data_IF_767491981497
#
_entry.id   IF_767491981497
#
_cell.length_a   1.000
_cell.length_b   1.000
_cell.length_c   1.000
_cell.angle_alpha   90.00
_cell.angle_beta   90.00
_cell.angle_gamma   90.00
#
_symmetry.space_group_name_H-M   'P 1'
#
loop_
_entity.id
_entity.type
_entity.pdbx_description
1 polymer ?
#
# COMPACT_ATOMS: atom_id res chain seq x y z
N UNK A 1 -1.91 11.75 20.73
CA UNK A 1 -3.05 11.97 20.38
C UNK A 1 -3.29 12.14 18.97
N UNK A 2 -2.54 13.00 18.40
CA UNK A 2 -2.73 13.27 16.21
C UNK A 2 -3.11 11.84 15.70
N UNK A 3 -1.77 10.89 15.84
CA UNK A 3 -1.24 9.69 14.92
C UNK A 3 -2.59 8.97 15.09
N UNK A 4 -3.34 8.79 16.14
CA UNK A 4 -4.56 8.03 16.57
C UNK A 4 -5.77 8.45 15.90
N UNK A 5 -5.69 9.98 16.05
CA UNK A 5 -6.77 10.77 14.96
C UNK A 5 -6.30 10.48 13.54
N UNK A 6 -5.66 10.33 13.16
CA UNK A 6 -5.11 10.48 11.44
C UNK A 6 -5.50 8.87 11.09
N UNK A 7 -5.41 7.84 12.26
CA UNK A 7 -5.49 6.66 11.89
C UNK A 7 -7.19 6.29 11.54
N UNK A 8 -7.77 7.09 12.98
CA UNK A 8 -9.11 6.99 12.89
C UNK A 8 -9.55 7.23 11.62
N UNK A 9 -9.04 8.21 10.95
CA UNK A 9 -9.93 8.97 10.03
C UNK A 9 -9.36 8.40 8.09
N UNK A 10 -8.53 7.54 8.62
CA UNK A 10 -7.99 6.89 7.60
C UNK A 10 -8.87 5.81 7.36
N UNK A 11 -9.16 5.09 8.62
CA UNK A 11 -10.27 4.14 8.55
C UNK A 11 -11.68 4.12 8.37
N UNK A 12 -12.08 5.61 8.45
CA UNK A 12 -13.65 6.18 8.42
C UNK A 12 -13.64 6.41 6.85
N UNK A 13 -12.85 6.90 6.12
CA UNK A 13 -12.59 7.01 4.80
C UNK A 13 -12.46 6.00 4.30
N UNK A 14 -12.12 5.61 4.14
CA UNK A 14 -11.54 3.40 3.81
C UNK A 14 -13.26 3.10 3.85
N UNK A 15 -13.71 3.06 5.55
CA UNK A 15 -14.80 1.97 6.04
C UNK A 15 -15.70 2.56 4.89
N UNK A 16 -15.73 4.29 4.16
CA UNK A 16 -17.33 4.69 3.93
C UNK A 16 -17.22 4.45 2.93
N UNK A 17 -15.69 4.50 1.57
CA UNK A 17 -15.60 3.31 0.41
C UNK A 17 -16.09 2.41 0.24
N UNK A 18 -15.32 1.21 1.24
CA UNK A 18 -15.31 0.05 0.84
C UNK A 18 -16.49 -0.75 1.28
N UNK A 19 -17.41 0.24 2.70
CA UNK A 19 -18.24 -0.47 3.84
C UNK A 19 -17.90 -1.81 4.11
N UNK A 20 -16.55 -2.05 4.06
CA UNK A 20 -16.51 -3.32 4.80
C UNK A 20 -14.74 -3.87 5.73
N UNK A 21 -14.72 -3.76 6.90
CA UNK A 21 -13.82 -3.65 7.75
C UNK A 21 -12.82 -4.64 7.27
N UNK A 22 -13.14 -5.62 6.52
CA UNK A 22 -12.22 -6.93 6.36
C UNK A 22 -11.34 -6.19 4.76
N UNK A 23 -12.01 -5.69 3.88
CA UNK A 23 -11.30 -4.81 2.74
C UNK A 23 -10.41 -3.91 3.36
N UNK A 24 -10.79 -2.65 4.73
CA UNK A 24 -10.19 -1.77 5.24
C UNK A 24 -8.96 -2.31 5.65
N UNK A 25 -8.84 -3.79 6.19
CA UNK A 25 -7.61 -4.77 7.20
C UNK A 25 -6.26 -4.84 6.34
N UNK A 26 -6.93 -5.19 5.18
CA UNK A 26 -6.19 -5.67 3.95
C UNK A 26 -5.48 -4.90 3.62
N UNK A 27 -5.80 -3.67 3.65
CA UNK A 27 -5.34 -2.61 2.68
C UNK A 27 -4.22 -1.74 3.83
N UNK A 28 -5.02 -1.76 5.30
CA UNK A 28 -3.94 -1.26 5.98
C UNK A 28 -2.61 -2.09 6.66
N UNK A 29 -3.13 -3.34 6.29
CA UNK A 29 -2.08 -4.28 6.62
C UNK A 29 -0.97 -4.07 5.89
N UNK A 30 -0.95 -3.32 5.09
CA UNK A 30 0.58 -3.04 4.06
C UNK A 30 1.31 -2.05 4.78
N UNK A 31 0.71 -0.82 5.66
CA UNK A 31 1.22 -0.54 6.40
C UNK A 31 2.33 -1.30 7.27
N UNK A 32 2.07 -2.02 8.26
CA UNK A 32 3.13 -2.64 8.92
C UNK A 32 4.22 -3.76 8.34
N UNK A 33 3.99 -4.21 7.15
CA UNK A 33 4.46 -4.52 6.04
C UNK A 33 5.54 -4.18 5.35
N UNK A 34 5.06 -2.41 5.08
CA UNK A 34 6.40 -1.74 4.59
C UNK A 34 7.32 -1.04 5.52
N UNK A 35 6.82 -0.97 6.35
CA UNK A 35 7.59 -0.51 7.93
C UNK A 35 8.48 -1.55 8.36
N UNK A 36 8.65 -2.59 8.01
CA UNK A 36 9.35 -3.73 8.33
C UNK A 36 10.47 -3.30 7.50
N UNK A 37 10.50 -3.40 5.83
CA UNK A 37 11.77 -3.11 5.15
C UNK A 37 12.57 -1.67 5.60
N UNK A 38 12.10 -1.10 6.23
CA UNK A 38 11.81 0.38 6.61
C UNK A 38 13.15 0.57 7.71
N UNK A 39 12.66 -0.27 8.90
CA UNK A 39 13.54 -0.45 9.82
C UNK A 39 14.63 -1.17 9.34
N UNK A 40 14.67 -2.12 8.83
CA UNK A 40 15.96 -2.70 8.45
C UNK A 40 16.75 -2.03 7.68
N UNK A 41 16.09 -1.01 6.63
CA UNK A 41 17.20 -0.56 6.42
C UNK A 41 17.74 0.65 7.03
N UNK A 42 16.83 1.35 7.91
CA UNK A 42 17.59 2.42 8.84
C UNK A 42 18.82 1.77 9.30
N UNK A 43 18.47 0.14 10.07
CA UNK A 43 19.44 -0.15 10.54
C UNK A 43 20.66 -1.17 9.73
N UNK A 44 20.46 -1.27 8.46
CA UNK A 44 21.71 -1.81 7.66
C UNK A 44 22.52 -0.43 7.49
N UNK A 45 21.65 0.96 7.25
CA UNK A 45 22.98 2.39 7.03
C UNK A 45 23.25 2.51 8.87
N UNK A 46 22.81 2.29 9.72
CA UNK A 46 23.37 2.55 11.01
C UNK A 46 22.77 3.86 11.24
N UNK A 47 21.68 4.24 10.39
CA UNK A 47 21.01 5.51 10.57
C UNK A 47 19.82 5.83 11.85
N UNK A 48 20.29 7.28 12.79
CA UNK A 48 19.25 7.19 13.67
C UNK A 48 17.82 7.10 13.12
N UNK A 49 16.70 6.94 14.13
CA UNK A 49 15.41 7.10 14.27
C UNK A 49 15.19 8.68 14.42
N UNK A 50 15.31 9.56 13.46
CA UNK A 50 14.92 11.18 13.43
C UNK A 50 13.78 12.00 12.75
N UNK A 51 13.52 12.97 13.13
CA UNK A 51 11.91 13.61 12.23
C UNK A 51 12.51 13.25 11.15
N UNK A 52 13.15 13.48 10.32
CA UNK A 52 13.91 13.09 8.93
C UNK A 52 13.06 11.46 8.59
N UNK A 53 13.46 10.56 9.30
CA UNK A 53 13.65 9.05 9.10
C UNK A 53 12.02 9.01 9.27
N UNK A 54 11.18 9.70 10.36
CA UNK A 54 9.15 9.89 10.59
C UNK A 54 9.24 10.59 9.50
N UNK A 55 9.27 11.64 8.08
CA UNK A 55 8.87 12.27 7.35
C UNK A 55 8.42 10.45 6.31
N UNK A 56 10.41 10.16 6.16
CA UNK A 56 9.74 9.13 5.29
C UNK A 56 9.25 7.82 5.45
N UNK A 57 8.32 7.77 6.85
CA UNK A 57 7.85 6.48 7.31
C UNK A 57 6.75 7.38 7.15
N UNK A 58 6.20 8.03 7.05
CA UNK A 58 4.43 8.61 6.71
C UNK A 58 4.63 8.72 4.71
N UNK A 59 5.42 8.79 4.40
CA UNK A 59 5.13 9.02 2.82
C UNK A 59 5.14 7.49 2.37
N UNK A 60 5.97 7.08 2.67
CA UNK A 60 5.92 5.62 2.57
C UNK A 60 4.47 4.84 3.20
N UNK A 61 4.43 5.12 4.11
CA UNK A 61 2.69 4.62 4.82
C UNK A 61 1.79 4.82 3.96
N UNK A 62 1.61 6.04 3.47
CA UNK A 62 0.97 6.40 2.27
C UNK A 62 0.76 5.82 0.51
N UNK A 63 2.15 5.63 0.19
CA UNK A 63 2.48 4.49 -0.89
C UNK A 63 1.71 3.49 -1.23
N UNK A 64 2.30 2.91 0.09
CA UNK A 64 1.42 1.63 0.33
C UNK A 64 0.22 1.58 0.73
N UNK A 65 -0.19 2.57 1.46
CA UNK A 65 -1.95 2.43 1.62
C UNK A 65 -2.81 2.65 -0.17
N UNK A 66 -2.19 3.65 -0.52
CA UNK A 66 -2.26 3.96 -1.95
C UNK A 66 -2.24 2.26 -3.38
N UNK A 67 -1.00 1.44 -2.91
CA UNK A 67 -1.10 0.30 -3.79
C UNK A 67 -2.38 -0.41 -3.37
N UNK A 68 -2.62 -0.80 -1.92
CA UNK A 68 -3.08 -1.55 -1.77
C UNK A 68 -4.50 -0.93 -1.91
N UNK A 69 -4.99 0.25 -1.93
CA UNK A 69 -5.96 0.52 -2.54
C UNK A 69 -6.32 0.32 -4.03
N UNK A 70 -5.65 0.61 -5.05
CA UNK A 70 -5.30 0.34 -6.14
C UNK A 70 -5.63 -1.05 -6.53
N UNK A 71 -5.11 -1.66 -5.86
CA UNK A 71 -4.71 -3.14 -6.37
C UNK A 71 -6.55 -3.76 -5.61
N UNK A 72 -6.99 -3.27 -4.64
CA UNK A 72 -8.11 -4.13 -4.19
C UNK A 72 -9.12 -3.43 -4.95
N UNK A 73 -9.37 -2.36 -5.38
CA UNK A 73 -10.43 -1.59 -6.05
C UNK A 73 -10.05 -2.28 -7.66
N UNK A 74 -9.01 -2.42 -8.10
CA UNK A 74 -9.35 -2.95 -9.49
C UNK A 74 -10.00 -4.81 -9.53
N UNK A 75 -9.27 -5.39 -8.18
CA UNK A 75 -10.56 -6.97 -8.10
C UNK A 75 -11.77 -6.34 -7.89
N UNK A 76 -12.24 -5.57 -7.60
CA UNK A 76 -14.12 -5.55 -7.44
C UNK A 76 -14.48 -4.75 -8.72
N UNK A 77 -13.40 -3.84 -9.36
CA UNK A 77 -13.85 -3.53 -10.84
C UNK A 77 -13.76 -4.86 -11.89
N UNK A 78 -13.00 -6.11 -11.56
CA UNK A 78 -13.32 -7.04 -12.25
C UNK A 78 -15.03 -7.61 -12.48
N UNK A 79 -15.05 -7.99 -11.12
CA UNK A 79 -16.02 -8.82 -10.76
C UNK A 79 -17.32 -7.51 -11.19
N UNK A 80 -17.29 -6.01 -11.02
CA UNK A 80 -18.51 -5.77 -10.70
C UNK A 80 -18.88 -5.21 -12.54
N UNK A 81 -17.50 -4.58 -13.13
CA UNK A 81 -17.55 -4.21 -14.65
C UNK A 81 -17.70 -5.35 -15.72
N UNK A 82 -16.74 -6.36 -15.55
CA UNK A 82 -16.25 -7.23 -16.51
C UNK A 82 -17.21 -8.66 -16.33
N UNK A 83 -17.53 -8.55 -15.07
CA UNK A 83 -18.48 -10.15 -14.58
C UNK A 83 -17.73 -11.23 -14.63
N UNK A 84 -16.44 -10.94 -14.21
CA UNK A 84 -15.40 -11.81 -13.57
C UNK A 84 -16.12 -12.89 -12.66
N UNK A 85 -15.97 -14.33 -12.34
CA UNK A 85 -16.35 -14.56 -11.41
C UNK A 85 -15.30 -14.79 -10.16
N UNK A 86 -15.88 -14.61 -9.16
CA UNK A 86 -14.96 -13.98 -7.78
C UNK A 86 -14.14 -16.07 -7.81
N UNK A 87 -12.79 -15.77 -8.15
CA UNK A 87 -11.71 -17.13 -8.08
C UNK A 87 -10.43 -16.73 -8.55
N UNK A 88 -9.71 -17.59 -8.07
CA UNK A 88 -8.10 -17.81 -8.57
C UNK A 88 -7.61 -17.22 -9.95
N UNK A 89 -8.41 -16.97 -11.08
CA UNK A 89 -8.26 -16.83 -12.07
C UNK A 89 -8.64 -15.07 -12.36
N UNK A 90 -9.36 -14.51 -11.46
CA UNK A 90 -9.38 -13.11 -11.52
C UNK A 90 -8.39 -12.60 -10.58
N UNK A 91 -8.14 -13.12 -9.66
CA UNK A 91 -7.10 -12.76 -8.69
C UNK A 91 -5.66 -12.92 -9.19
N UNK A 92 -5.38 -13.63 -10.08
CA UNK A 92 -4.00 -13.75 -10.97
C UNK A 92 -4.00 -12.96 -12.18
N UNK A 93 -5.19 -12.36 -12.57
CA UNK A 93 -5.20 -11.49 -13.55
C UNK A 93 -4.86 -10.08 -13.19
N UNK A 94 -5.93 -9.75 -12.04
CA UNK A 94 -6.00 -8.30 -11.36
C UNK A 94 -4.74 -8.28 -11.21
N UNK A 95 -3.97 -9.12 -10.35
CA UNK A 95 -2.44 -8.70 -9.82
C UNK A 95 -1.31 -8.41 -10.66
N UNK A 96 -1.47 -9.48 -12.06
CA UNK A 96 -0.72 -9.21 -13.22
C UNK A 96 -0.41 -7.73 -13.81
N UNK A 97 -2.17 -7.20 -14.17
CA UNK A 97 -2.33 -5.70 -14.36
C UNK A 97 -2.32 -5.05 -13.45
N UNK A 98 -1.84 -4.93 -12.54
CA UNK A 98 -1.41 -4.27 -11.21
C UNK A 98 0.13 -3.80 -11.25
N UNK A 99 0.99 -5.52 -11.36
CA UNK A 99 2.29 -6.04 -11.07
C UNK A 99 3.20 -4.59 -12.31
N UNK A 100 2.54 -4.07 -13.32
CA UNK A 100 3.70 -3.59 -13.91
C UNK A 100 3.05 -2.37 -13.44
N UNK A 101 1.85 -1.44 -12.81
CA UNK A 101 2.23 -0.12 -12.35
C UNK A 101 2.46 0.42 -11.33
N UNK A 102 2.85 -0.80 -10.18
CA UNK A 102 3.08 -0.91 -9.12
C UNK A 102 4.51 -1.33 -9.11
N UNK A 103 5.67 -1.36 -10.02
CA UNK A 103 6.67 -1.88 -10.32
C UNK A 103 7.01 -0.57 -10.70
N UNK A 104 6.46 0.10 -11.92
CA UNK A 104 7.07 1.42 -12.68
C UNK A 104 7.60 2.30 -11.19
N UNK A 105 6.47 2.27 -10.95
CA UNK A 105 6.32 3.33 -9.09
C UNK A 105 7.54 2.98 -8.46
N UNK A 106 7.58 1.59 -8.11
CA UNK A 106 8.36 1.62 -7.23
C UNK A 106 9.69 1.62 -7.40
N UNK A 107 10.42 1.32 -8.85
CA UNK A 107 11.46 1.68 -9.59
C UNK A 107 11.81 3.05 -10.16
N UNK A 108 10.90 3.75 -10.56
CA UNK A 108 10.63 5.23 -10.37
C UNK A 108 11.50 6.11 -9.13
N UNK A 109 10.55 5.72 -8.23
CA UNK A 109 11.45 6.13 -6.79
C UNK A 109 12.40 5.80 -6.29
N UNK A 110 12.29 4.13 -6.70
CA UNK A 110 14.06 3.86 -6.59
C UNK A 110 15.10 4.50 -7.21
N UNK A 111 14.91 4.73 -8.47
CA UNK A 111 16.30 5.43 -9.38
C UNK A 111 16.42 6.77 -9.04
N UNK A 112 15.31 7.61 -8.35
CA UNK A 112 15.31 8.97 -7.96
C UNK A 112 15.79 9.02 -6.61
N UNK A 113 15.87 7.65 -5.46
CA UNK A 113 16.62 8.04 -4.36
C UNK A 113 17.36 7.02 -3.66
N UNK A 114 17.91 6.38 -5.33
CA UNK A 114 19.42 5.67 -4.88
C UNK A 114 20.39 7.11 -4.96
N UNK A 115 20.64 8.01 -5.94
CA UNK A 115 21.72 8.82 -5.82
C UNK A 115 21.79 9.47 -4.48
N UNK A 116 20.78 9.91 -3.60
CA UNK A 116 20.47 10.73 -2.64
C UNK A 116 20.79 9.60 -1.51
N UNK A 117 21.03 8.60 -1.50
CA UNK A 117 21.15 7.74 -0.62
C UNK A 117 23.12 7.76 -0.63
N UNK A 118 23.73 7.77 -1.69
CA UNK A 118 24.86 7.11 -1.74
C UNK A 118 25.64 8.30 -1.69
N UNK A 119 24.84 9.75 -1.80
CA UNK A 119 25.87 10.60 -1.84
C UNK A 119 25.34 11.41 -0.42
N UNK A 120 25.03 10.59 0.57
CA UNK A 120 24.51 11.19 1.90
C UNK A 120 25.35 11.48 2.64
N UNK A 121 27.10 11.41 2.48
CA UNK A 121 27.74 12.57 3.26
C UNK A 121 28.09 13.50 2.89
N UNK A 122 27.44 14.18 1.79
CA UNK A 122 27.65 15.45 1.79
C UNK A 122 26.99 16.56 2.35
N UNK A 123 27.35 17.87 2.85
CA UNK A 123 26.99 18.78 3.52
C UNK A 123 25.26 18.95 2.90
N UNK A 124 24.22 19.60 3.63
CA UNK A 124 23.49 19.66 3.11
C UNK A 124 22.04 18.72 3.15
N UNK A 125 22.43 17.27 3.04
CA UNK A 125 21.81 15.76 2.76
C UNK A 125 21.55 15.44 4.24
N UNK A 126 21.38 15.88 5.63
CA UNK A 126 21.35 15.10 6.59
C UNK A 126 19.84 14.89 7.17
N UNK A 127 19.26 15.79 6.41
CA UNK A 127 17.38 15.26 6.46
C UNK A 127 16.94 14.53 5.16
N UNK A 128 18.16 14.42 3.75
CA UNK A 128 17.33 14.02 2.66
C UNK A 128 17.67 12.46 3.06
N UNK A 129 19.14 12.24 3.61
CA UNK A 129 19.58 10.91 3.57
C UNK A 129 18.94 9.84 4.05
N UNK A 130 18.37 10.16 5.53
CA UNK A 130 17.33 9.24 6.34
C UNK A 130 15.99 9.29 5.38
N UNK A 131 15.57 9.92 4.93
CA UNK A 131 14.26 10.02 4.50
C UNK A 131 14.37 8.84 3.28
N UNK A 132 15.27 9.19 2.28
CA UNK A 132 15.81 8.24 1.24
C UNK A 132 15.87 6.75 1.65
N UNK A 133 16.92 6.48 2.55
CA UNK A 133 16.92 5.35 3.45
C UNK A 133 15.45 4.61 3.80
N UNK A 134 14.66 5.49 4.33
CA UNK A 134 13.35 4.54 5.11
C UNK A 134 12.55 4.56 3.70
N UNK A 135 12.56 4.94 2.72
CA UNK A 135 11.37 5.01 1.32
C UNK A 135 11.78 4.03 0.77
N UNK A 136 13.28 4.04 0.49
CA UNK A 136 13.98 2.93 -0.16
C UNK A 136 13.45 1.59 0.29
N UNK A 137 14.17 1.40 1.78
CA UNK A 137 14.06 0.11 2.31
C UNK A 137 12.67 -0.22 2.26
N UNK A 138 11.57 0.59 2.60
CA UNK A 138 10.29 0.31 2.81
C UNK A 138 9.39 -0.36 1.63
N UNK A 139 9.60 0.64 0.07
CA UNK A 139 9.57 0.26 -0.73
C UNK A 139 10.14 -1.10 -1.43
N UNK A 140 10.44 -1.52 -1.32
CA UNK A 140 11.15 -3.11 -1.60
C UNK A 140 10.61 -4.40 -0.88
N UNK A 141 10.38 -4.11 0.68
CA UNK A 141 9.46 -4.70 1.31
C UNK A 141 7.96 -4.64 0.78
N UNK A 142 7.57 -3.40 1.08
CA UNK A 142 6.30 -2.76 0.52
C UNK A 142 5.43 -4.02 -0.70
N UNK A 143 6.56 -3.72 -1.63
CA UNK A 143 6.49 -4.20 -3.07
C UNK A 143 6.38 -5.94 -3.42
N UNK A 144 7.26 -6.21 -2.52
CA UNK A 144 7.63 -7.53 -2.69
C UNK A 144 6.15 -8.11 -1.41
N UNK A 145 6.27 -8.04 -0.06
CA UNK A 145 5.41 -8.18 0.44
C UNK A 145 3.59 -8.18 -0.16
N UNK A 146 3.23 -6.88 -0.32
CA UNK A 146 1.76 -6.44 -1.08
C UNK A 146 1.54 -7.44 -2.27
N UNK A 147 2.59 -7.89 -3.25
CA UNK A 147 2.44 -8.36 -4.02
C UNK A 147 2.32 -10.14 -3.77
N UNK A 148 2.28 -10.63 -3.05
CA UNK A 148 1.84 -12.05 -2.49
C UNK A 148 0.86 -11.77 -1.44
N UNK A 149 0.79 -11.52 -0.47
CA UNK A 149 -0.13 -11.07 0.74
C UNK A 149 -1.20 -10.32 0.19
N UNK A 150 -1.58 -9.61 -0.74
CA UNK A 150 -2.86 -9.04 -0.99
C UNK A 150 -3.57 -9.66 -1.81
N UNK A 151 -3.10 -10.31 -2.63
CA UNK A 151 -4.43 -11.50 -3.27
C UNK A 151 -4.49 -12.36 -2.22
N UNK A 152 -3.59 -12.97 -1.82
CA UNK A 152 -4.17 -14.48 -0.91
C UNK A 152 -4.59 -13.65 0.38
N UNK A 153 -4.81 -13.21 0.93
CA UNK A 153 -6.11 -12.40 2.14
C UNK A 153 -7.36 -11.83 1.12
N UNK A 154 -7.33 -11.43 0.09
CA UNK A 154 -8.35 -10.87 -0.68
C UNK A 154 -8.91 -12.48 -1.38
N UNK A 155 -8.25 -13.25 -1.52
CA UNK A 155 -8.99 -14.47 -1.57
C UNK A 155 -9.46 -15.20 -0.58
N UNK A 156 -9.04 -15.24 0.36
CA UNK A 156 -9.28 -15.60 1.74
C UNK A 156 -10.60 -14.97 2.43
N UNK A 157 -10.78 -13.72 2.39
CA UNK A 157 -11.31 -12.62 2.94
C UNK A 157 -12.33 -12.03 2.40
N UNK A 158 -12.58 -11.64 1.10
CA UNK A 158 -12.68 -10.55 0.56
C UNK A 158 -13.83 -11.34 -0.68
N UNK A 159 -14.47 -12.39 -0.74
CA UNK A 159 -15.38 -12.51 -1.51
C UNK A 159 -16.88 -12.08 -0.59
N UNK A 160 -17.32 -12.65 0.20
CA UNK A 160 -18.42 -12.22 0.90
C UNK A 160 -17.74 -10.60 1.40
N UNK A 161 -17.14 -9.98 1.19
CA UNK A 161 -17.03 -8.16 1.34
C UNK A 161 -17.43 -7.99 -0.27
N UNK A 162 -16.87 -8.32 -1.13
CA UNK A 162 -17.66 -7.99 -2.74
C UNK A 162 -18.52 -8.06 -2.80
N UNK A 163 -19.34 -9.11 -2.73
CA UNK A 163 -20.58 -9.79 -2.39
C UNK A 163 -21.49 -8.33 -2.35
N UNK A 164 -21.05 -7.95 -0.87
CA UNK A 164 -22.35 -6.95 -0.15
C UNK A 164 -21.77 -5.95 -0.40
N UNK A 165 -20.50 -5.39 -0.90
CA UNK A 165 -20.70 -4.28 -1.67
C UNK A 165 -21.58 -4.08 -3.13
N UNK A 166 -21.06 -5.28 -4.27
CA UNK A 166 -22.03 -4.86 -5.41
C UNK A 166 -23.57 -4.82 -4.89
N UNK A 167 -24.23 -5.79 -3.67
CA UNK A 167 -25.34 -5.86 -3.51
C UNK A 167 -26.34 -4.43 -3.29
N UNK A 168 -25.26 -3.75 -2.91
CA UNK A 168 -25.77 -2.37 -1.95
C UNK A 168 -25.57 -1.60 -3.32
N UNK A 169 -24.40 -1.09 -3.93
CA UNK A 169 -24.35 -0.81 -5.34
C UNK A 169 -25.83 -0.56 -6.37
N UNK A 170 -26.36 -2.25 -6.55
CA UNK A 170 -27.37 -2.34 -7.46
C UNK A 170 -28.80 -1.91 -6.95
N UNK A 171 -28.81 -1.45 -5.29
CA UNK A 171 -30.01 -0.92 -4.78
C UNK A 171 -30.09 0.37 -4.45
N UNK A 172 -29.10 1.12 -4.70
CA UNK A 172 -28.93 2.31 -5.12
C UNK A 172 -29.42 3.22 -6.28
N UNK A 173 -28.98 2.46 -7.18
CA UNK A 173 -29.50 2.50 -9.03
C UNK A 173 -31.23 2.50 -9.13
N UNK A 174 -32.05 2.35 -8.88
CA UNK A 174 -33.14 1.93 -8.65
C UNK A 174 -34.49 3.06 -8.34
N UNK A 175 -33.25 4.48 -7.98
CA UNK A 175 -34.47 5.78 -7.80
C UNK A 175 -34.25 6.51 -9.11
#
# INVERSE_FOLDING_TARGET
GLAVISLALIVLVLYSRYRSMRLVSIILLNIPLALVGSVLALALFELPLSVASLVGFITLAGISVRNGILKISHYINLVAHEGEPFGDAMIVRGSLERLAPVLMTALGAALALIPLMLGGQAPGKEILHPVAVVIFGGLISATLLDTLLTPVLFRRYGARPTAKLLAHHAQGTRF
#
